data_IF_097777557978
#
_entry.id   IF_097777557978
#
_cell.length_a   1.000
_cell.length_b   1.000
_cell.length_c   1.000
_cell.angle_alpha   90.00
_cell.angle_beta   90.00
_cell.angle_gamma   90.00
#
_symmetry.space_group_name_H-M   'P 1'
#
loop_
_entity.id
_entity.type
_entity.pdbx_description
1 polymer ?
#
# COMPACT_ATOMS: atom_id res chain seq x y z
N UNK A 1 -11.75 8.46 -27.75
CA UNK A 1 -12.71 6.72 -27.77
C UNK A 1 -13.86 7.00 -28.60
N UNK A 2 -14.19 5.83 -29.11
CA UNK A 2 -15.52 5.72 -29.64
C UNK A 2 -16.30 4.93 -29.52
N UNK A 3 -17.09 4.49 -29.27
CA UNK A 3 -18.11 3.82 -28.40
C UNK A 3 -19.66 3.77 -28.53
N UNK A 4 -20.08 2.50 -28.78
CA UNK A 4 -21.78 2.60 -28.51
C UNK A 4 -22.34 2.51 -27.27
N UNK A 5 -23.31 3.36 -26.87
CA UNK A 5 -24.03 3.93 -25.68
C UNK A 5 -24.85 2.69 -25.42
N UNK A 6 -25.84 2.49 -24.70
CA UNK A 6 -26.77 1.41 -24.03
C UNK A 6 -27.96 1.69 -25.12
N UNK A 7 -28.16 2.46 -25.38
CA UNK A 7 -29.12 3.03 -26.28
C UNK A 7 -28.88 2.84 -27.84
N UNK A 8 -27.60 2.33 -27.93
CA UNK A 8 -27.21 1.84 -29.61
C UNK A 8 -26.66 3.46 -29.98
N UNK A 9 -26.60 4.63 -29.47
CA UNK A 9 -26.30 5.59 -30.30
C UNK A 9 -24.77 5.62 -30.18
N UNK A 10 -24.19 6.05 -31.29
CA UNK A 10 -22.65 6.40 -31.45
C UNK A 10 -21.99 7.29 -30.93
N UNK A 11 -21.10 7.23 -29.81
CA UNK A 11 -20.77 8.37 -29.08
C UNK A 11 -19.62 8.47 -29.08
N UNK A 12 -18.65 10.19 -29.17
CA UNK A 12 -17.12 10.00 -29.17
C UNK A 12 -17.26 10.62 -27.45
N UNK A 13 -15.86 10.22 -26.71
CA UNK A 13 -15.35 10.54 -26.01
C UNK A 13 -13.94 11.74 -26.25
N UNK A 14 -13.84 12.58 -25.67
CA UNK A 14 -12.95 13.19 -26.25
C UNK A 14 -11.82 13.67 -24.86
N UNK A 15 -11.01 13.61 -24.61
CA UNK A 15 -9.60 14.07 -23.79
C UNK A 15 -8.33 14.25 -24.11
N UNK A 16 -8.49 15.88 -23.31
CA UNK A 16 -7.39 16.94 -24.41
C UNK A 16 -6.49 16.88 -22.67
N UNK A 17 -5.00 16.79 -22.75
CA UNK A 17 -4.41 17.25 -22.03
C UNK A 17 -3.18 17.47 -22.45
N UNK A 18 -3.29 18.81 -21.74
CA UNK A 18 -1.85 19.81 -22.17
C UNK A 18 -1.01 20.14 -20.81
N UNK A 19 0.38 19.83 -21.39
CA UNK A 19 1.41 19.59 -20.21
C UNK A 19 2.86 20.65 -20.77
N UNK A 20 3.36 21.47 -19.78
CA UNK A 20 4.54 22.07 -19.98
C UNK A 20 5.77 21.04 -20.15
N UNK A 21 6.43 22.22 -21.14
CA UNK A 21 7.83 21.65 -21.51
C UNK A 21 8.99 21.86 -20.89
N UNK A 22 9.99 21.54 -20.38
CA UNK A 22 10.96 21.94 -19.76
C UNK A 22 12.78 21.31 -20.08
N UNK A 23 13.36 22.33 -20.38
CA UNK A 23 14.78 21.90 -20.74
C UNK A 23 15.30 21.76 -19.31
N UNK A 24 15.15 22.29 -18.15
CA UNK A 24 15.32 21.77 -16.94
C UNK A 24 15.34 20.67 -15.78
N UNK A 25 15.59 20.06 -15.80
CA UNK A 25 15.50 18.60 -14.70
C UNK A 25 14.97 18.91 -13.45
N UNK A 26 15.57 20.33 -12.53
CA UNK A 26 14.99 20.23 -11.46
C UNK A 26 14.01 20.62 -11.11
N UNK A 27 13.24 21.16 -12.39
CA UNK A 27 11.36 20.95 -12.98
C UNK A 27 10.78 20.23 -12.99
N UNK A 28 11.58 18.75 -13.80
CA UNK A 28 11.01 17.67 -13.78
C UNK A 28 10.88 17.03 -12.96
N UNK A 29 11.65 16.96 -12.23
CA UNK A 29 11.68 16.19 -10.33
C UNK A 29 10.80 16.86 -9.39
N UNK A 30 10.62 18.04 -9.72
CA UNK A 30 9.60 18.99 -8.74
C UNK A 30 7.90 18.51 -9.36
N UNK A 31 7.87 18.45 -10.53
CA UNK A 31 6.48 18.24 -11.36
C UNK A 31 6.17 16.96 -11.58
N UNK A 32 7.17 16.05 -10.80
CA UNK A 32 7.08 14.63 -10.79
C UNK A 32 5.54 14.12 -10.54
N UNK A 33 4.72 13.56 -10.97
CA UNK A 33 3.69 12.25 -10.37
C UNK A 33 4.18 11.13 -9.48
N UNK A 34 4.79 10.59 -8.19
CA UNK A 34 4.61 9.66 -7.92
C UNK A 34 3.62 8.40 -8.35
N UNK A 35 2.69 8.49 -7.77
CA UNK A 35 1.41 7.64 -8.22
C UNK A 35 1.31 7.32 -9.41
N UNK A 36 1.44 8.34 -10.29
CA UNK A 36 1.01 7.84 -11.81
C UNK A 36 2.68 7.40 -12.36
N UNK A 37 3.13 7.44 -12.05
CA UNK A 37 4.92 6.81 -12.55
C UNK A 37 4.83 5.05 -12.09
N UNK A 38 4.94 5.26 -10.43
CA UNK A 38 4.54 4.00 -9.65
C UNK A 38 3.68 3.18 -10.63
N UNK A 39 2.45 3.56 -10.74
CA UNK A 39 1.34 2.79 -11.45
C UNK A 39 1.92 2.26 -12.73
N UNK A 40 2.59 3.21 -13.42
CA UNK A 40 3.37 2.85 -14.97
C UNK A 40 4.13 1.61 -14.38
N UNK A 41 5.48 1.69 -13.62
CA UNK A 41 6.15 0.71 -13.27
C UNK A 41 5.34 -0.76 -12.67
N UNK A 42 4.55 -0.36 -12.09
CA UNK A 42 3.51 -1.80 -10.98
C UNK A 42 3.31 -2.40 -12.77
N UNK A 43 2.73 -2.12 -13.30
CA UNK A 43 1.77 -2.90 -15.02
C UNK A 43 2.66 -3.08 -15.36
N UNK A 44 4.20 -2.50 -15.95
CA UNK A 44 5.15 -3.28 -16.85
C UNK A 44 5.83 -4.58 -15.85
N UNK A 45 6.00 -4.33 -14.64
CA UNK A 45 6.53 -5.30 -13.31
C UNK A 45 5.44 -6.52 -13.71
N UNK A 46 4.26 -6.45 -13.62
CA UNK A 46 3.28 -7.48 -14.08
C UNK A 46 3.60 -7.74 -15.32
N UNK A 47 3.26 -7.46 -16.05
CA UNK A 47 3.03 -7.77 -17.73
C UNK A 47 4.40 -8.72 -18.09
N UNK A 48 6.04 -8.05 -17.14
CA UNK A 48 6.72 -8.91 -17.20
C UNK A 48 7.51 -10.52 -16.62
N UNK A 49 6.36 -10.42 -15.46
CA UNK A 49 5.89 -12.13 -14.65
C UNK A 49 5.93 -13.42 -15.57
N UNK A 50 5.18 -13.37 -16.11
CA UNK A 50 4.67 -14.21 -17.23
C UNK A 50 6.07 -15.20 -17.61
N UNK A 51 7.16 -13.75 -17.80
CA UNK A 51 8.17 -14.40 -19.05
C UNK A 51 9.25 -14.42 -18.36
N UNK A 52 9.62 -13.51 -17.22
CA UNK A 52 10.53 -13.53 -16.06
C UNK A 52 10.76 -13.94 -14.92
N UNK A 53 11.49 -14.84 -14.19
CA UNK A 53 11.09 -15.27 -12.74
C UNK A 53 11.50 -13.84 -12.06
N UNK A 54 10.54 -14.04 -10.97
CA UNK A 54 10.37 -12.72 -9.63
C UNK A 54 11.82 -11.98 -9.23
N UNK A 55 12.73 -12.70 -9.17
CA UNK A 55 14.11 -11.53 -8.84
C UNK A 55 14.23 -11.30 -9.68
N UNK A 56 14.39 -11.73 -10.81
CA UNK A 56 15.16 -11.11 -12.06
C UNK A 56 14.35 -9.28 -11.91
N UNK A 57 12.84 -9.40 -11.92
CA UNK A 57 11.54 -8.21 -12.02
C UNK A 57 12.12 -7.17 -10.90
N UNK A 58 12.60 -8.18 -9.65
CA UNK A 58 12.72 -7.22 -8.16
C UNK A 58 14.12 -6.62 -8.52
N UNK A 59 14.96 -7.60 -9.31
CA UNK A 59 16.08 -6.39 -9.49
C UNK A 59 16.35 -5.00 -10.17
N UNK A 60 15.39 -5.47 -11.46
CA UNK A 60 15.17 -4.46 -12.52
C UNK A 60 14.40 -3.43 -11.63
N UNK A 61 13.09 -3.41 -11.32
CA UNK A 61 12.28 -2.09 -10.61
C UNK A 61 13.50 -1.38 -9.49
N UNK A 62 13.96 -2.51 -8.38
CA UNK A 62 15.32 -1.79 -7.58
C UNK A 62 16.22 -1.23 -8.45
N UNK A 63 16.73 -1.25 -9.25
CA UNK A 63 17.69 -0.71 -10.15
C UNK A 63 17.07 0.49 -10.94
N UNK A 64 15.78 0.83 -11.17
CA UNK A 64 14.85 1.65 -11.95
C UNK A 64 14.80 3.07 -10.85
N UNK A 65 14.55 3.15 -9.52
CA UNK A 65 14.43 3.58 -8.29
C UNK A 65 16.15 3.80 -7.84
N UNK A 66 16.72 3.24 -8.13
CA UNK A 66 18.58 3.62 -7.92
C UNK A 66 18.68 4.28 -8.97
N UNK A 67 18.25 4.52 -10.47
CA UNK A 67 18.51 5.02 -11.36
C UNK A 67 18.07 6.50 -11.78
N UNK A 68 16.65 6.34 -10.77
CA UNK A 68 16.41 7.93 -10.78
C UNK A 68 16.72 8.85 -9.86
N UNK A 69 16.88 8.09 -8.64
CA UNK A 69 17.43 8.85 -7.40
C UNK A 69 18.96 9.25 -7.98
N UNK A 70 20.01 8.66 -8.33
CA UNK A 70 21.36 8.55 -8.90
C UNK A 70 21.69 9.87 -10.00
N UNK A 71 20.15 10.03 -10.74
CA UNK A 71 19.62 11.08 -11.79
C UNK A 71 20.05 12.51 -10.86
N UNK A 72 18.69 12.57 -10.53
CA UNK A 72 18.71 13.62 -9.32
C UNK A 72 19.89 14.10 -8.49
N UNK A 73 20.08 13.25 -7.93
CA UNK A 73 21.68 13.23 -6.94
C UNK A 73 22.97 14.49 -8.15
N UNK A 74 23.00 13.60 -9.41
CA UNK A 74 24.09 14.00 -10.56
C UNK A 74 23.64 15.58 -10.88
N UNK A 75 22.41 15.66 -11.63
CA UNK A 75 22.45 16.48 -11.79
C UNK A 75 21.54 17.86 -11.37
N UNK A 76 20.70 17.86 -10.13
CA UNK A 76 20.06 18.33 -9.40
C UNK A 76 20.26 18.94 -7.82
N UNK A 77 20.71 17.86 -7.11
CA UNK A 77 21.04 18.02 -5.39
C UNK A 77 22.04 18.95 -6.35
N UNK A 78 21.89 20.43 -5.23
CA UNK A 78 23.25 20.58 -4.37
C UNK A 78 23.97 20.26 -3.81
N UNK A 79 25.47 20.78 -3.70
CA UNK A 79 26.56 19.98 -2.99
C UNK A 79 26.21 19.76 -2.20
N UNK A 80 26.31 18.83 -1.53
CA UNK A 80 25.82 17.83 -0.08
C UNK A 80 26.46 16.82 0.02
N UNK A 81 26.98 16.51 1.37
CA UNK A 81 27.87 15.39 1.51
C UNK A 81 27.61 13.85 0.58
N UNK A 82 28.94 13.32 0.80
CA UNK A 82 28.71 11.49 0.18
C UNK A 82 27.73 11.11 0.91
N UNK A 83 28.10 10.84 2.22
CA UNK A 83 27.45 10.18 3.13
C UNK A 83 25.51 10.37 2.96
N UNK A 84 24.89 12.26 2.73
CA UNK A 84 23.21 11.93 2.29
C UNK A 84 22.64 11.21 1.45
N UNK A 85 21.73 10.43 1.64
CA UNK A 85 20.96 9.94 0.36
C UNK A 85 19.78 11.53 0.36
N UNK A 86 20.04 11.80 -1.34
CA UNK A 86 18.81 13.12 -1.22
C UNK A 86 17.94 12.67 -2.01
N UNK A 87 16.67 12.59 -2.00
CA UNK A 87 15.35 12.31 -2.46
C UNK A 87 14.95 13.74 -2.89
N UNK A 88 14.01 13.97 -4.05
CA UNK A 88 13.13 14.87 -4.83
C UNK A 88 11.80 14.60 -3.91
N UNK A 89 11.71 15.89 -3.14
CA UNK A 89 10.04 15.81 -2.41
C UNK A 89 9.05 15.13 -3.23
N UNK A 90 8.90 15.69 -4.47
CA UNK A 90 7.75 14.80 -5.39
C UNK A 90 7.99 13.13 -5.57
N UNK A 91 9.28 12.51 -5.19
CA UNK A 91 9.71 11.12 -5.47
C UNK A 91 9.91 10.46 -3.60
N UNK A 92 9.52 11.25 -2.70
CA UNK A 92 9.95 10.74 -1.39
C UNK A 92 9.20 9.44 -0.70
N UNK A 93 8.16 9.20 -1.31
CA UNK A 93 8.02 8.12 -1.07
C UNK A 93 8.13 6.92 -2.12
N UNK A 94 8.97 7.24 -3.29
CA UNK A 94 9.42 6.10 -4.35
C UNK A 94 10.48 5.26 -3.54
N UNK A 95 10.97 5.12 -2.42
CA UNK A 95 11.78 4.11 -2.38
C UNK A 95 10.76 3.11 -1.28
N UNK A 96 10.08 3.59 -0.60
CA UNK A 96 8.98 2.95 0.10
C UNK A 96 7.92 2.07 -1.16
N UNK A 97 7.65 2.59 -1.72
CA UNK A 97 6.92 2.05 -2.88
C UNK A 97 7.52 0.76 -3.78
N UNK A 98 8.61 1.07 -4.02
CA UNK A 98 9.33 -0.13 -4.92
C UNK A 98 9.68 -1.18 -3.70
N UNK A 99 10.00 -1.02 -2.68
CA UNK A 99 10.26 -2.05 -1.55
C UNK A 99 8.90 -2.91 -1.11
N UNK A 100 7.44 -2.25 -1.15
CA UNK A 100 6.48 -2.46 -0.70
C UNK A 100 6.01 -3.25 -2.48
N UNK A 101 6.34 -2.85 -3.68
CA UNK A 101 6.31 -4.18 -4.85
C UNK A 101 6.84 -5.15 -4.83
N UNK A 102 8.54 -4.96 -4.32
CA UNK A 102 9.26 -5.99 -4.18
C UNK A 102 8.64 -7.09 -3.05
N UNK A 103 7.87 -6.81 -2.23
CA UNK A 103 7.15 -7.74 -0.95
C UNK A 103 5.99 -7.89 -1.19
N UNK A 104 5.05 -7.60 -2.76
CA UNK A 104 3.94 -7.64 -2.67
C UNK A 104 3.56 -9.14 -3.58
N UNK A 105 2.20 -9.47 -3.27
CA UNK A 105 1.79 -11.17 -3.82
C UNK A 105 2.49 -11.11 -5.05
N UNK A 106 2.37 -10.20 -5.84
CA UNK A 106 3.08 -10.14 -7.52
C UNK A 106 4.45 -10.99 -7.88
N UNK A 107 5.75 -9.77 -6.95
CA UNK A 107 6.64 -10.34 -6.70
C UNK A 107 7.49 -11.11 -5.55
N UNK A 108 7.06 -11.71 -4.55
CA UNK A 108 7.36 -12.48 -3.42
C UNK A 108 7.49 -13.89 -4.07
N UNK A 109 8.55 -14.50 -3.91
CA UNK A 109 9.00 -15.69 -4.67
C UNK A 109 8.28 -17.17 -3.82
N UNK A 110 7.45 -16.76 -2.66
CA UNK A 110 7.06 -17.82 -2.27
C UNK A 110 5.34 -17.60 -2.05
N UNK A 111 5.19 -16.85 -2.99
CA UNK A 111 3.64 -16.64 -3.06
C UNK A 111 2.94 -18.11 -4.30
N UNK A 112 1.30 -18.52 -3.95
CA UNK A 112 0.56 -19.24 -4.59
C UNK A 112 0.57 -18.56 -6.10
N UNK A 113 0.62 -19.22 -7.01
CA UNK A 113 0.58 -19.40 -7.84
C UNK A 113 -0.67 -18.90 -8.95
N UNK A 114 -1.78 -19.22 -7.91
CA UNK A 114 -3.31 -18.51 -8.10
C UNK A 114 -3.07 -16.77 -7.89
N UNK A 115 -2.74 -16.81 -6.50
CA UNK A 115 -2.98 -15.80 -5.71
C UNK A 115 -1.70 -14.49 -7.13
N UNK A 116 -0.85 -15.08 -7.25
CA UNK A 116 0.14 -14.46 -8.57
C UNK A 116 -1.03 -13.92 -9.52
N UNK A 117 -0.90 -15.01 -10.15
CA UNK A 117 -1.99 -15.26 -11.87
C UNK A 117 -3.32 -13.98 -11.63
N UNK A 118 -4.25 -13.98 -10.57
CA UNK A 118 -5.02 -12.76 -10.02
C UNK A 118 -4.82 -11.62 -9.70
N UNK A 119 -3.48 -11.26 -8.89
CA UNK A 119 -2.47 -10.23 -8.97
C UNK A 119 -2.67 -9.59 -10.47
N UNK A 120 -1.88 -10.27 -11.44
CA UNK A 120 -1.41 -10.11 -12.33
C UNK A 120 -2.61 -9.02 -13.37
N UNK A 121 -3.49 -10.42 -13.11
CA UNK A 121 -4.82 -9.92 -14.16
C UNK A 121 -5.36 -8.59 -14.04
N UNK A 122 -5.37 -8.81 -12.17
CA UNK A 122 -5.79 -7.13 -11.61
C UNK A 122 -5.81 -6.54 -11.82
N UNK A 123 -4.20 -5.89 -11.49
CA UNK A 123 -2.88 -5.21 -11.58
C UNK A 123 -2.92 -4.46 -13.52
N UNK A 124 -3.38 -5.09 -14.57
CA UNK A 124 -3.26 -5.05 -15.79
C UNK A 124 -4.13 -3.69 -16.01
N UNK A 125 -5.63 -3.67 -15.07
CA UNK A 125 -6.72 -3.12 -15.68
C UNK A 125 -6.89 -1.94 -14.75
N UNK A 126 -6.75 -1.82 -13.35
CA UNK A 126 -6.49 -1.22 -12.40
C UNK A 126 -5.88 0.10 -12.39
N UNK A 127 -6.65 0.73 -11.81
CA UNK A 127 -6.63 2.79 -12.00
C UNK A 127 -5.56 3.13 -10.90
N UNK A 128 -4.98 4.40 -11.40
CA UNK A 128 -4.05 5.05 -10.62
C UNK A 128 -4.51 4.87 -8.76
N UNK A 129 -5.59 5.05 -8.30
CA UNK A 129 -5.68 5.33 -6.73
C UNK A 129 -6.31 3.90 -5.86
N UNK A 130 -6.80 3.16 -7.00
CA UNK A 130 -6.70 1.77 -6.74
C UNK A 130 -5.49 0.99 -6.45
N UNK A 131 -4.64 1.21 -7.03
CA UNK A 131 -2.94 0.62 -7.43
C UNK A 131 -1.81 0.84 -6.41
N UNK A 132 -1.99 1.87 -5.64
CA UNK A 132 -1.64 2.30 -5.05
C UNK A 132 -1.64 1.42 -3.60
N UNK A 133 -2.83 1.25 -3.26
CA UNK A 133 -3.13 0.59 -1.55
C UNK A 133 -2.91 -0.90 -1.50
N UNK A 134 -3.53 -1.32 -3.19
CA UNK A 134 -2.41 -2.80 -3.34
C UNK A 134 -1.54 -3.30 -3.57
N UNK A 135 -0.11 -2.26 -3.21
CA UNK A 135 1.28 -3.01 -2.85
C UNK A 135 1.13 -1.88 -1.01
N UNK A 136 0.93 -0.50 -1.14
CA UNK A 136 1.48 -0.14 0.52
C UNK A 136 0.03 0.12 1.13
N UNK A 137 -0.77 -1.07 1.78
CA UNK A 137 -2.01 -0.78 2.21
C UNK A 137 -1.79 0.49 3.01
N UNK A 138 -3.36 0.43 3.50
CA UNK A 138 -3.85 1.44 5.04
C UNK A 138 -3.84 0.91 6.04
N UNK A 139 -3.19 1.21 7.42
CA UNK A 139 -3.42 0.83 9.03
C UNK A 139 -4.34 1.74 9.47
N UNK A 140 -5.10 1.08 10.51
CA UNK A 140 -5.73 2.61 11.39
C UNK A 140 -6.07 1.95 12.74
N UNK A 141 -5.74 2.34 13.48
CA UNK A 141 -6.68 2.28 15.20
C UNK A 141 -7.61 2.68 15.06
N UNK A 142 -8.37 0.95 15.48
CA UNK A 142 -10.16 1.18 15.66
C UNK A 142 -10.16 0.92 17.06
N UNK A 143 -9.12 0.47 18.05
CA UNK A 143 -9.71 0.78 19.37
C UNK A 143 -10.31 1.60 19.86
N UNK A 144 -9.74 2.70 19.50
CA UNK A 144 -9.88 4.49 20.54
C UNK A 144 -10.48 5.55 19.52
N UNK A 145 -11.50 4.64 18.27
CA UNK A 145 -12.27 5.68 17.58
C UNK A 145 -12.95 6.63 18.16
N UNK A 146 -13.06 6.42 19.23
CA UNK A 146 -14.27 7.25 20.31
C UNK A 146 -13.82 8.80 20.56
N UNK A 147 -12.36 8.73 20.60
CA UNK A 147 -11.30 9.79 21.52
C UNK A 147 -10.80 10.50 20.13
N UNK A 148 -10.73 9.96 18.61
CA UNK A 148 -10.72 10.77 17.93
C UNK A 148 -11.43 11.54 17.47
N UNK A 149 -11.93 12.92 17.43
CA UNK A 149 -12.27 14.12 16.93
C UNK A 149 -12.33 13.78 15.08
N UNK A 150 -13.50 13.53 14.65
CA UNK A 150 -13.37 13.69 13.10
C UNK A 150 -13.28 15.23 12.63
N UNK A 151 -11.94 15.61 12.61
CA UNK A 151 -12.29 16.76 11.95
C UNK A 151 -12.33 16.42 10.41
N UNK A 152 -13.25 16.93 9.93
CA UNK A 152 -13.52 16.90 8.00
C UNK A 152 -13.41 15.53 7.84
N UNK A 153 -12.63 14.36 8.05
CA UNK A 153 -12.75 12.54 7.15
C UNK A 153 -13.25 12.24 8.49
N UNK A 154 -14.18 11.40 8.10
CA UNK A 154 -14.75 9.60 9.02
C UNK A 154 -13.89 9.00 9.28
N UNK A 155 -12.38 8.87 8.81
CA UNK A 155 -11.56 7.90 8.79
C UNK A 155 -10.57 8.59 9.24
N UNK A 156 -9.92 7.79 10.46
CA UNK A 156 -9.02 8.21 11.24
C UNK A 156 -7.43 8.31 10.11
N UNK A 157 -6.56 9.13 10.98
CA UNK A 157 -5.58 9.08 10.12
C UNK A 157 -4.31 7.58 10.16
N UNK A 158 -3.92 7.35 9.22
CA UNK A 158 -3.38 6.04 8.79
C UNK A 158 -1.70 5.89 9.80
N UNK A 159 -1.52 4.71 10.49
CA UNK A 159 -0.47 4.23 11.26
C UNK A 159 0.52 3.77 10.04
N UNK A 160 1.79 4.12 10.17
CA UNK A 160 2.72 3.62 9.76
C UNK A 160 2.88 2.33 9.43
N UNK A 161 3.26 1.30 8.58
CA UNK A 161 2.93 0.12 8.32
C UNK A 161 4.07 -0.74 9.00
N UNK A 162 4.31 -0.55 9.83
CA UNK A 162 5.40 -1.51 11.04
C UNK A 162 4.92 -2.14 12.52
N UNK A 163 5.25 -3.49 12.76
CA UNK A 163 5.41 -4.34 13.68
C UNK A 163 5.44 -3.58 15.28
N UNK A 164 5.90 -2.57 15.14
CA UNK A 164 6.17 -1.08 16.11
C UNK A 164 5.04 -0.52 16.24
N UNK A 165 3.80 -0.32 15.36
CA UNK A 165 2.71 0.48 15.57
C UNK A 165 1.57 -0.75 16.13
N UNK A 166 2.12 -1.72 16.22
CA UNK A 166 0.90 -3.35 16.56
C UNK A 166 1.00 -3.37 17.38
N UNK A 167 0.10 -2.99 18.72
CA UNK A 167 0.23 -3.78 20.17
C UNK A 167 -0.75 -4.85 20.93
N UNK A 168 -0.52 -5.48 21.50
CA UNK A 168 -1.31 -7.05 21.93
C UNK A 168 -2.49 -5.94 22.73
N UNK A 169 -2.48 -4.93 23.20
CA UNK A 169 -3.79 -4.55 24.02
C UNK A 169 -4.18 -3.59 22.74
N UNK A 170 -4.28 -3.63 21.34
CA UNK A 170 -4.79 -2.90 20.34
C UNK A 170 -5.83 -3.66 19.61
N UNK A 171 -6.97 -2.85 18.86
CA UNK A 171 -7.50 -3.69 17.41
C UNK A 171 -7.35 -2.87 16.13
N UNK A 172 -6.79 -3.14 14.70
CA UNK A 172 -6.65 -2.38 13.64
C UNK A 172 -6.95 -3.15 12.72
N UNK A 173 -7.58 -1.96 11.95
CA UNK A 173 -7.80 -2.01 10.45
C UNK A 173 -6.89 -1.82 9.37
N UNK A 174 -6.39 -2.66 8.61
CA UNK A 174 -5.99 -2.53 7.42
C UNK A 174 -6.86 -2.71 6.16
N UNK A 175 -6.20 -1.92 5.26
CA UNK A 175 -7.50 -1.97 3.26
C UNK A 175 -6.02 -2.23 2.77
N UNK A 176 -6.08 -3.10 1.71
CA UNK A 176 -5.77 -3.02 0.58
C UNK A 176 -6.39 -2.65 -0.74
N UNK A 177 -7.47 -2.14 -0.56
CA UNK A 177 -7.75 -1.75 -1.66
C UNK A 177 -9.40 -3.32 -1.51
N UNK A 178 -8.85 -3.89 -1.94
CA UNK A 178 -9.45 -5.27 -2.25
C UNK A 178 -10.51 -6.03 -1.08
N UNK A 179 -9.47 -6.04 0.08
CA UNK A 179 -10.11 -6.73 0.97
C UNK A 179 -9.45 -6.01 2.49
N UNK A 180 -10.26 -5.61 3.81
CA UNK A 180 -10.36 -5.18 4.82
C UNK A 180 -9.89 -6.38 5.52
N UNK A 181 -8.41 -6.07 6.67
CA UNK A 181 -8.44 -7.28 7.44
C UNK A 181 -8.38 -6.27 8.87
N UNK A 182 -8.74 -7.13 9.81
CA UNK A 182 -9.29 -6.45 11.28
C UNK A 182 -8.30 -8.02 12.47
N UNK A 183 -7.18 -6.91 12.52
CA UNK A 183 -6.35 -7.68 13.56
C UNK A 183 -6.63 -7.36 15.05
N UNK A 184 -6.91 -8.08 15.67
CA UNK A 184 -7.33 -8.08 16.97
C UNK A 184 -6.07 -9.05 18.40
N UNK A 185 -5.30 -7.99 18.95
CA UNK A 185 -4.85 -8.35 19.73
C UNK A 185 -4.75 -9.42 20.75
N UNK A 186 -4.23 -10.07 21.45
CA UNK A 186 -4.77 -11.23 22.57
C UNK A 186 -4.73 -10.56 23.94
N UNK A 187 -4.33 -9.25 24.17
CA UNK A 187 -4.74 -8.71 25.64
C UNK A 187 -5.47 -7.21 24.97
N UNK A 188 -6.36 -7.20 24.49
CA UNK A 188 -7.57 -6.28 24.03
C UNK A 188 -8.46 -6.23 25.66
N UNK A 189 -8.72 -5.23 25.46
CA UNK A 189 -10.04 -4.80 26.72
C UNK A 189 -11.29 -5.51 26.09
N UNK A 190 -11.94 -6.41 26.99
CA UNK A 190 -13.27 -7.36 26.72
C UNK A 190 -14.23 -5.74 26.46
N UNK A 191 -14.18 -4.66 27.08
CA UNK A 191 -15.19 -3.91 26.24
C UNK A 191 -15.15 -3.36 25.65
N UNK A 192 -14.23 -3.02 24.65
CA UNK A 192 -14.05 -2.71 23.25
C UNK A 192 -14.48 -4.16 22.53
N UNK A 193 -14.32 -5.03 22.73
CA UNK A 193 -14.61 -6.26 22.00
C UNK A 193 -15.98 -6.85 22.11
N UNK A 194 -16.46 -6.02 23.13
CA UNK A 194 -18.04 -6.50 23.28
C UNK A 194 -18.65 -5.30 22.42
N UNK A 195 -18.17 -4.03 22.33
CA UNK A 195 -18.87 -2.55 21.78
C UNK A 195 -18.49 -2.91 19.82
N UNK A 196 -17.48 -3.58 19.59
CA UNK A 196 -16.89 -4.01 18.22
C UNK A 196 -17.44 -5.06 17.82
N UNK A 197 -17.74 -5.73 17.91
CA UNK A 197 -17.68 -7.73 17.61
C UNK A 197 -18.68 -8.24 18.76
N UNK A 198 -19.50 -7.50 19.57
CA UNK A 198 -20.49 -8.48 20.56
C UNK A 198 -20.29 -9.43 21.45
N UNK A 199 -18.82 -9.66 21.46
CA UNK A 199 -17.81 -10.84 21.89
C UNK A 199 -17.34 -10.60 22.96
N UNK A 200 -17.46 -11.14 24.34
CA UNK A 200 -16.47 -11.17 25.21
C UNK A 200 -14.80 -12.03 25.33
N UNK A 201 -14.40 -12.77 24.49
CA UNK A 201 -13.46 -13.18 24.72
C UNK A 201 -13.12 -13.11 22.48
N UNK A 202 -11.87 -12.95 22.36
CA UNK A 202 -11.35 -13.54 20.67
C UNK A 202 -11.33 -14.70 20.48
N UNK A 203 -11.92 -15.59 21.10
CA UNK A 203 -11.80 -17.21 21.28
C UNK A 203 -13.62 -17.49 20.45
N UNK A 204 -14.42 -16.18 20.74
CA UNK A 204 -15.46 -16.85 20.91
C UNK A 204 -15.71 -16.07 19.31
N UNK A 205 -14.75 -15.51 18.82
CA UNK A 205 -15.08 -15.01 17.17
C UNK A 205 -15.03 -15.80 16.34
N UNK A 206 -16.02 -15.64 15.28
CA UNK A 206 -16.40 -16.66 14.20
C UNK A 206 -15.75 -16.69 13.37
N UNK A 207 -15.29 -17.50 12.78
CA UNK A 207 -14.63 -17.33 11.08
C UNK A 207 -14.74 -16.69 10.20
N UNK A 208 -16.40 -17.27 10.06
CA UNK A 208 -16.81 -15.84 9.03
C UNK A 208 -17.51 -14.60 9.80
N UNK A 209 -16.94 -13.48 9.49
CA UNK A 209 -17.75 -12.46 10.17
C UNK A 209 -18.13 -11.39 9.04
N UNK A 210 -19.94 -11.22 9.77
CA UNK A 210 -19.84 -9.97 9.03
C UNK A 210 -20.02 -8.96 9.92
N UNK A 211 -19.69 -7.34 9.46
CA UNK A 211 -19.96 -6.27 10.52
C UNK A 211 -20.87 -5.89 10.48
N UNK A 212 -21.45 -5.80 11.74
CA UNK A 212 -23.11 -5.79 12.39
C UNK A 212 -22.61 -4.19 12.93
N UNK A 213 -23.67 -3.42 12.78
CA UNK A 213 -23.36 -1.83 13.46
C UNK A 213 -24.65 -2.14 15.35
N UNK A 214 -23.73 -2.19 16.10
CA UNK A 214 -24.10 -2.24 17.61
C UNK A 214 -24.80 -1.21 18.03
N UNK A 215 -25.79 -1.01 18.49
CA UNK A 215 -26.00 0.44 19.43
C UNK A 215 -24.78 1.02 20.45
N UNK A 216 -23.69 1.46 19.93
CA UNK A 216 -23.04 2.37 20.53
C UNK A 216 -21.96 2.88 19.65
N UNK A 217 -21.30 4.12 20.14
CA UNK A 217 -20.44 4.70 19.47
C UNK A 217 -19.56 4.65 18.63
N UNK A 218 -18.50 3.50 19.28
CA UNK A 218 -17.95 2.80 18.86
C UNK A 218 -17.73 2.09 17.40
N UNK A 219 -19.31 1.33 17.72
CA UNK A 219 -19.55 0.26 16.27
C UNK A 219 -20.06 1.07 15.09
N UNK A 220 -20.78 2.02 15.57
CA UNK A 220 -21.16 3.25 14.30
C UNK A 220 -20.24 3.72 13.96
N UNK A 221 -18.99 4.36 14.47
CA UNK A 221 -18.00 4.82 13.64
C UNK A 221 -17.60 4.11 13.01
N UNK A 222 -16.95 2.99 13.49
CA UNK A 222 -16.54 1.52 12.89
C UNK A 222 -16.93 1.46 11.17
N UNK A 223 -18.32 1.69 11.23
CA UNK A 223 -19.25 1.62 10.29
C UNK A 223 -19.03 2.65 9.24
N UNK A 224 -18.61 4.12 9.65
CA UNK A 224 -19.06 4.92 9.02
C UNK A 224 -17.37 5.18 8.83
N UNK A 225 -16.49 4.44 8.93
CA UNK A 225 -14.71 4.09 8.33
C UNK A 225 -15.22 3.42 7.56
N UNK A 226 -15.25 2.19 7.66
CA UNK A 226 -15.58 0.72 6.38
C UNK A 226 -16.32 1.51 5.76
N UNK A 227 -17.63 2.35 5.83
CA UNK A 227 -18.17 3.02 4.55
C UNK A 227 -17.75 3.85 4.09
N UNK A 228 -17.17 4.57 4.43
CA UNK A 228 -16.00 5.64 4.15
C UNK A 228 -15.19 5.43 2.80
N UNK A 229 -14.29 3.83 3.62
CA UNK A 229 -13.35 3.75 2.69
C UNK A 229 -13.94 2.80 1.24
N UNK A 230 -15.00 2.47 1.58
CA UNK A 230 -15.81 1.45 0.62
C UNK A 230 -16.35 2.36 -0.60
N UNK A 231 -16.65 3.70 -0.44
CA UNK A 231 -16.98 4.42 -1.24
C UNK A 231 -15.74 5.55 -1.68
N UNK A 232 -14.68 5.48 -0.94
CA UNK A 232 -13.76 5.69 -1.70
C UNK A 232 -12.63 4.47 -2.64
N UNK A 233 -13.09 3.34 -2.87
CA UNK A 233 -12.96 2.06 -3.57
C UNK A 233 -13.67 1.98 -4.64
N UNK A 234 -14.98 2.25 -4.63
CA UNK A 234 -16.49 2.34 -5.46
C UNK A 234 -16.16 0.24 -5.48
N UNK A 235 -15.97 -0.14 -4.61
CA UNK A 235 -16.29 -1.82 -4.03
C UNK A 235 -16.43 -2.26 -2.61
N UNK A 236 -17.29 -3.09 -2.35
CA UNK A 236 -17.35 -3.82 -1.74
C UNK A 236 -16.17 -4.84 -1.06
N UNK A 237 -15.36 -4.31 0.02
CA UNK A 237 -14.32 -4.89 0.41
C UNK A 237 -14.89 -6.54 1.41
N UNK A 238 -13.93 -7.43 1.00
CA UNK A 238 -14.37 -8.43 1.92
C UNK A 238 -13.38 -8.35 3.31
N UNK A 239 -14.17 -8.51 4.39
CA UNK A 239 -13.71 -8.41 5.69
C UNK A 239 -13.04 -9.91 6.43
N UNK A 240 -12.14 -9.80 6.67
CA UNK A 240 -11.77 -11.21 7.36
C UNK A 240 -11.22 -10.27 8.78
N UNK A 241 -11.33 -11.39 9.78
CA UNK A 241 -10.55 -11.28 11.08
C UNK A 241 -9.48 -12.39 11.31
N UNK A 242 -8.28 -11.06 11.57
CA UNK A 242 -6.81 -11.54 11.67
C UNK A 242 -6.38 -12.34 13.34
N UNK A 243 -6.17 -12.85 13.71
CA UNK A 243 -5.94 -13.39 14.96
C UNK A 243 -4.03 -13.45 15.61
N UNK A 244 -3.57 -13.12 16.61
CA UNK A 244 -2.27 -13.71 16.40
C UNK A 244 -1.78 -15.20 16.75
N UNK A 245 -0.87 -15.76 15.88
CA UNK A 245 -1.13 -17.35 15.79
C UNK A 245 -1.63 -17.80 14.79
N UNK A 246 -2.62 -17.72 14.40
CA UNK A 246 -3.04 -18.09 13.38
C UNK A 246 -2.51 -17.78 11.97
N UNK A 247 -2.82 -18.26 10.59
CA UNK A 247 -2.36 -17.77 9.32
C UNK A 247 -2.76 -16.41 8.99
N UNK A 248 -3.83 -16.08 9.65
CA UNK A 248 -4.58 -14.67 9.38
C UNK A 248 -3.79 -13.73 9.87
N UNK A 249 -3.40 -13.55 10.72
CA UNK A 249 -2.41 -13.11 11.70
C UNK A 249 -0.97 -12.94 10.96
N UNK A 250 -0.49 -13.78 10.42
CA UNK A 250 0.65 -13.89 9.51
C UNK A 250 0.88 -13.08 8.21
N UNK A 251 -0.62 -13.45 7.63
CA UNK A 251 -1.02 -12.59 6.56
C UNK A 251 -0.77 -11.02 6.69
N UNK A 252 -1.54 -10.97 7.61
CA UNK A 252 -1.77 -9.20 8.20
C UNK A 252 -0.06 -8.83 8.55
N UNK A 253 0.74 -9.47 8.99
CA UNK A 253 2.15 -9.10 9.56
C UNK A 253 2.61 -8.84 8.34
N UNK A 254 2.63 -9.73 6.96
CA UNK A 254 3.34 -9.72 5.53
C UNK A 254 2.88 -8.63 5.00
N UNK A 255 1.55 -7.90 5.31
CA UNK A 255 1.51 -6.13 4.81
C UNK A 255 1.91 -5.28 5.59
N UNK A 256 2.39 -5.14 6.82
CA UNK A 256 3.47 -4.30 7.45
C UNK A 256 4.89 -4.14 6.35
N UNK A 257 4.77 -3.19 5.15
CA UNK A 257 5.80 -3.36 4.65
C UNK A 257 7.50 -2.76 4.87
N UNK A 258 7.17 -2.12 6.07
CA UNK A 258 8.92 -1.38 6.36
C UNK A 258 9.35 -1.98 7.34
N UNK A 259 8.81 -3.67 7.48
CA UNK A 259 9.15 -4.67 8.51
C UNK A 259 10.08 -5.66 8.01
N UNK A 260 11.46 -6.35 8.76
CA UNK A 260 12.22 -7.58 7.98
C UNK A 260 10.81 -8.74 8.13
N UNK A 261 11.10 -9.15 6.47
CA UNK A 261 9.91 -10.31 6.17
C UNK A 261 10.74 -11.59 6.04
N UNK A 262 10.45 -12.28 7.13
CA UNK A 262 11.28 -14.19 6.77
C UNK A 262 11.74 -14.59 6.08
N UNK A 263 11.20 -14.49 4.85
CA UNK A 263 11.86 -14.57 3.33
C UNK A 263 13.17 -14.05 3.11
N UNK A 264 13.73 -13.30 3.94
CA UNK A 264 14.91 -12.80 3.87
C UNK A 264 14.79 -11.01 2.51
N UNK A 265 13.57 -10.62 3.01
CA UNK A 265 13.53 -9.40 2.23
C UNK A 265 13.84 -8.45 3.05
N UNK A 266 14.28 -7.00 2.91
CA UNK A 266 14.70 -6.25 3.58
C UNK A 266 14.02 -5.21 4.21
N UNK A 267 14.05 -4.41 5.48
CA UNK A 267 13.39 -3.60 6.16
C UNK A 267 13.46 -2.60 5.27
N UNK A 268 12.28 -1.19 5.19
CA UNK A 268 12.97 -0.34 4.93
C UNK A 268 13.65 0.70 5.23
N UNK A 269 14.77 0.63 6.28
CA UNK A 269 16.03 1.26 6.61
C UNK A 269 16.80 0.32 5.94
N UNK A 270 17.10 -1.10 6.07
CA UNK A 270 18.27 -1.76 5.13
C UNK A 270 18.37 -1.55 3.68
N UNK A 271 16.92 -1.34 2.95
CA UNK A 271 16.38 -1.26 2.13
C UNK A 271 17.07 0.46 1.70
N UNK A 272 16.71 1.31 2.18
CA UNK A 272 17.35 2.64 2.30
C UNK A 272 19.01 2.62 1.86
N UNK A 273 19.60 2.10 2.67
CA UNK A 273 21.07 1.64 3.49
C UNK A 273 21.60 1.02 1.61
N UNK A 274 20.49 0.33 1.39
CA UNK A 274 20.51 -0.52 0.18
C UNK A 274 21.03 0.18 -1.03
N UNK A 275 20.18 0.91 -1.61
CA UNK A 275 19.81 1.86 -2.32
C UNK A 275 21.16 2.93 -2.61
N UNK A 276 21.48 3.82 -1.21
CA UNK A 276 21.98 4.87 -1.02
C UNK A 276 23.53 4.18 -1.38
N UNK A 277 24.05 2.64 -0.70
CA UNK A 277 25.24 2.52 -1.28
C UNK A 277 24.99 1.82 -2.80
N UNK A 278 24.54 1.59 -3.63
CA UNK A 278 24.41 1.58 -5.23
C UNK A 278 24.63 2.74 -5.60
N UNK A 279 23.69 4.12 -4.99
CA UNK A 279 24.32 4.84 -5.71
C UNK A 279 25.74 5.51 -6.07
N UNK A 280 26.13 5.22 -4.38
CA UNK A 280 27.40 5.38 -3.96
C UNK A 280 28.43 5.07 -5.09
N UNK A 281 28.49 3.63 -5.45
CA UNK A 281 29.18 2.84 -6.30
C UNK A 281 28.78 2.98 -7.80
N UNK A 282 27.71 3.84 -8.36
CA UNK A 282 27.58 4.16 -9.52
C UNK A 282 27.94 5.81 -9.88
N UNK A 283 28.13 6.37 -8.86
CA UNK A 283 28.74 7.48 -8.79
C UNK A 283 30.60 7.93 -9.01
N UNK A 284 31.25 6.83 -8.33
CA UNK A 284 32.59 6.27 -8.40
C UNK A 284 32.82 5.99 -9.64
N UNK A 285 32.34 5.06 -10.19
CA UNK A 285 32.07 3.99 -11.38
C UNK A 285 31.66 5.86 -12.92
#
# INVERSE_FOLDING_TARGET
MCFPAVYGQRRIRVTNLSLPCTNNLSNLFRLADLDSQFVCFLKQAASEIPSNPPLVIQDRVTNFCINILLSYRKFCATVSSSGQLILPEALKLLPLYTLALIKSTGLKPDGRIDDRSFWINYVSSVSTPLAIPLVHPRMFAIHDLDSQEAIGSHVPPALPLSSESVHDNGVYLLENGQDVSIYIGNSVNPDILQKLFGVSSVAEIPTQYVLEQYDNPLSKKLNDVVNEIRRQRCSFLRLKLCKKGDPSGMLFFSYLVEDKVPAGALSYVEFLVHIHRQIQVKMSS
#
